data_IF_894681944245
#
_entry.id   IF_894681944245
#
_cell.length_a   1.000
_cell.length_b   1.000
_cell.length_c   1.000
_cell.angle_alpha   90.00
_cell.angle_beta   90.00
_cell.angle_gamma   90.00
#
_symmetry.space_group_name_H-M   'P 1'
#
loop_
_entity.id
_entity.type
_entity.pdbx_description
1 polymer ?
#
# COMPACT_ATOMS: atom_id res chain seq x y z
N UNK A 1 -8.05 57.14 18.83
CA UNK A 1 -7.91 55.54 18.17
C UNK A 1 -6.63 55.22 18.02
N UNK A 2 -5.58 56.12 17.69
CA UNK A 2 -4.24 56.21 18.18
C UNK A 2 -3.37 55.37 18.59
N UNK A 3 -4.01 55.64 19.93
CA UNK A 3 -2.81 55.12 21.03
C UNK A 3 -3.57 53.60 21.26
N UNK A 4 -4.47 53.05 21.53
CA UNK A 4 -4.45 51.69 21.28
C UNK A 4 -3.70 50.65 20.74
N UNK A 5 -3.50 50.52 19.01
CA UNK A 5 -2.78 49.88 18.41
C UNK A 5 -1.01 50.36 18.59
N UNK A 6 -1.10 51.47 19.20
CA UNK A 6 0.68 51.74 19.26
C UNK A 6 0.91 51.14 21.24
N UNK A 7 -0.11 51.18 21.85
CA UNK A 7 -0.02 50.58 23.35
C UNK A 7 -0.04 49.38 23.85
N UNK A 8 -0.73 48.74 22.97
CA UNK A 8 -1.70 47.03 23.00
C UNK A 8 -1.46 46.41 21.57
N UNK A 9 -1.46 46.66 20.49
CA UNK A 9 -1.30 45.63 19.63
C UNK A 9 0.16 45.70 19.06
N UNK A 10 1.00 46.51 19.20
CA UNK A 10 2.28 46.73 18.63
C UNK A 10 3.12 45.72 19.65
N UNK A 11 3.18 46.16 20.99
CA UNK A 11 3.77 44.95 21.54
C UNK A 11 3.23 43.59 21.81
N UNK A 12 1.91 43.55 21.51
CA UNK A 12 1.94 41.94 20.97
C UNK A 12 2.25 41.08 19.90
N UNK A 13 2.01 42.18 19.10
CA UNK A 13 2.90 41.56 17.96
C UNK A 13 3.76 40.34 17.67
N UNK A 14 5.04 40.51 18.02
CA UNK A 14 6.21 39.93 18.48
C UNK A 14 5.66 38.59 19.07
N UNK A 15 5.13 38.13 20.25
CA UNK A 15 4.34 37.56 21.01
C UNK A 15 3.14 36.73 20.13
N UNK A 16 2.87 37.48 19.37
CA UNK A 16 1.62 36.58 18.05
C UNK A 16 2.57 36.12 16.93
N UNK A 17 3.69 36.65 16.27
CA UNK A 17 3.61 36.02 15.20
C UNK A 17 4.67 35.21 16.02
N UNK A 18 5.32 34.99 16.80
CA UNK A 18 6.03 33.88 17.97
C UNK A 18 4.76 32.62 17.52
N UNK A 19 4.13 32.68 18.47
CA UNK A 19 3.00 31.87 18.51
C UNK A 19 1.80 31.06 17.14
N UNK A 20 2.47 32.38 16.47
CA UNK A 20 1.89 31.67 14.50
C UNK A 20 2.53 31.12 13.90
N UNK A 21 4.39 30.88 14.12
CA UNK A 21 5.58 30.60 14.00
C UNK A 21 5.28 29.37 14.45
N UNK A 22 5.57 28.96 15.45
CA UNK A 22 5.31 27.36 15.81
C UNK A 22 4.56 26.96 15.91
N UNK A 23 3.25 27.60 15.28
CA UNK A 23 2.27 26.79 15.09
C UNK A 23 2.29 26.24 13.22
N UNK A 24 3.08 27.03 12.89
CA UNK A 24 3.28 26.43 11.41
C UNK A 24 4.48 25.57 11.18
N UNK A 25 5.80 25.13 12.69
CA UNK A 25 6.16 24.47 12.29
C UNK A 25 5.64 23.25 13.03
N UNK A 26 4.63 23.09 14.06
CA UNK A 26 4.47 22.10 14.44
C UNK A 26 3.30 21.15 13.04
N UNK A 27 2.63 21.84 13.07
CA UNK A 27 1.81 21.46 11.71
C UNK A 27 3.06 21.28 10.30
N UNK A 28 3.84 21.40 9.92
CA UNK A 28 4.53 21.03 9.29
C UNK A 28 5.08 19.84 9.75
N UNK A 29 5.44 19.33 10.79
CA UNK A 29 5.85 18.18 11.71
C UNK A 29 5.39 17.51 11.41
N UNK A 30 4.02 17.65 12.35
CA UNK A 30 3.12 16.61 12.10
C UNK A 30 2.49 16.31 10.68
N UNK A 31 2.30 16.72 9.65
CA UNK A 31 2.38 16.99 8.61
C UNK A 31 3.61 15.50 8.12
N UNK A 32 4.69 15.99 7.96
CA UNK A 32 6.17 14.90 7.78
C UNK A 32 5.73 13.81 8.42
N UNK A 33 5.39 13.40 9.73
CA UNK A 33 5.47 12.65 10.21
C UNK A 33 4.39 11.61 9.81
N UNK A 34 3.34 12.13 9.90
CA UNK A 34 2.17 11.09 9.14
C UNK A 34 2.33 10.68 7.42
N UNK A 35 3.21 11.69 7.05
CA UNK A 35 3.43 11.23 5.07
C UNK A 35 4.51 10.04 5.86
N UNK A 36 5.68 10.04 6.61
CA UNK A 36 6.50 9.37 6.54
C UNK A 36 5.59 7.50 7.19
N UNK A 37 4.90 7.84 7.96
CA UNK A 37 3.64 6.33 8.51
C UNK A 37 3.04 6.12 7.22
N UNK A 38 2.63 7.26 6.46
CA UNK A 38 2.12 6.79 5.21
C UNK A 38 2.86 6.00 4.19
N UNK A 39 4.15 6.54 3.31
CA UNK A 39 5.08 5.84 3.00
C UNK A 39 5.75 4.61 3.63
N UNK A 40 5.86 4.66 4.82
CA UNK A 40 6.20 3.02 5.40
C UNK A 40 5.09 1.69 5.29
N UNK A 41 3.33 2.20 5.08
CA UNK A 41 2.96 1.33 4.65
C UNK A 41 2.81 0.71 3.25
N UNK A 42 3.08 2.16 2.25
CA UNK A 42 3.74 2.21 0.29
C UNK A 42 4.59 1.25 0.68
N UNK A 43 5.61 1.55 1.38
CA UNK A 43 6.76 0.04 1.19
C UNK A 43 6.39 -0.94 1.34
N UNK A 44 5.55 -1.06 2.53
CA UNK A 44 5.51 -2.71 3.22
C UNK A 44 4.30 -3.18 2.39
N UNK A 45 3.44 -2.42 1.52
CA UNK A 45 2.37 -3.06 0.82
C UNK A 45 3.26 -3.78 -0.63
N UNK A 46 4.29 -2.98 -1.22
CA UNK A 46 4.92 -2.80 -2.01
C UNK A 46 6.25 -3.62 -1.94
N UNK A 47 6.76 -4.24 -0.53
CA UNK A 47 7.19 -5.95 -0.24
C UNK A 47 6.44 -7.19 -0.29
N UNK A 48 4.84 -6.54 -0.21
CA UNK A 48 4.10 -8.03 -0.07
C UNK A 48 4.08 -8.46 -1.19
N UNK A 49 3.90 -7.50 -2.10
CA UNK A 49 3.04 -7.75 -3.51
C UNK A 49 4.47 -8.68 -4.40
N UNK A 50 5.54 -8.37 -3.84
CA UNK A 50 6.68 -8.46 -4.20
C UNK A 50 7.25 -10.63 -4.19
N UNK A 51 6.78 -10.55 -2.62
CA UNK A 51 6.69 -11.19 -2.31
C UNK A 51 5.49 -12.68 -2.53
N UNK A 52 4.32 -11.95 -2.85
CA UNK A 52 3.12 -12.73 -3.22
C UNK A 52 3.51 -13.38 -4.72
N UNK A 53 4.16 -12.39 -5.78
CA UNK A 53 4.81 -12.64 -6.95
C UNK A 53 5.65 -13.89 -7.10
N UNK A 54 6.68 -13.35 -6.22
CA UNK A 54 7.74 -15.01 -6.16
C UNK A 54 7.31 -16.22 -5.85
N UNK A 55 6.40 -16.15 -4.90
CA UNK A 55 6.05 -16.88 -4.06
C UNK A 55 4.37 -17.58 -5.09
N UNK A 56 3.66 -17.12 -5.67
CA UNK A 56 2.87 -17.77 -6.82
C UNK A 56 3.44 -18.30 -8.07
N UNK A 57 4.79 -17.68 -8.57
CA UNK A 57 5.59 -18.05 -9.37
C UNK A 57 6.14 -19.66 -9.10
N UNK A 58 6.46 -19.56 -8.12
CA UNK A 58 7.44 -20.99 -7.53
C UNK A 58 6.25 -21.61 -7.20
N UNK A 59 4.93 -21.69 -6.64
CA UNK A 59 3.51 -22.32 -6.54
C UNK A 59 3.19 -22.75 -7.71
N UNK A 60 2.89 -22.26 -8.59
CA UNK A 60 2.28 -22.57 -9.98
C UNK A 60 3.43 -23.81 -10.87
N UNK A 61 4.52 -23.16 -10.68
CA UNK A 61 5.42 -24.23 -11.22
C UNK A 61 5.62 -25.75 -10.67
N UNK A 62 5.33 -25.57 -9.54
CA UNK A 62 4.97 -27.33 -8.63
C UNK A 62 3.75 -27.48 -8.98
N UNK A 63 3.56 -29.18 -8.29
CA UNK A 63 1.93 -29.85 -8.52
C UNK A 63 1.42 -29.84 -7.00
N UNK A 64 0.19 -29.21 -6.96
CA UNK A 64 -0.39 -29.40 -5.96
C UNK A 64 -0.09 -30.14 -4.54
N UNK A 65 -0.05 -31.37 -5.27
CA UNK A 65 0.70 -32.16 -3.82
C UNK A 65 1.90 -32.22 -3.23
N UNK A 66 3.00 -31.32 -3.90
CA UNK A 66 4.39 -30.61 -3.28
C UNK A 66 4.14 -30.72 -2.12
N UNK A 67 5.10 -30.60 -1.16
CA UNK A 67 5.02 -30.11 0.49
C UNK A 67 5.24 -28.58 0.15
N UNK A 68 6.68 -28.12 -0.88
CA UNK A 68 6.56 -26.87 -1.09
C UNK A 68 5.62 -25.79 -1.20
N UNK A 69 4.65 -26.45 -2.75
CA UNK A 69 3.29 -25.70 -2.89
C UNK A 69 2.56 -26.19 -1.98
N UNK A 70 2.21 -26.83 -0.98
CA UNK A 70 1.60 -26.45 0.37
C UNK A 70 2.09 -25.39 1.35
N UNK A 71 3.69 -25.12 1.70
CA UNK A 71 3.95 -24.70 2.50
C UNK A 71 3.90 -22.92 1.57
N UNK A 72 3.81 -23.06 0.65
CA UNK A 72 3.65 -21.52 -0.43
C UNK A 72 2.44 -21.14 -0.42
N UNK A 73 1.47 -22.13 -0.75
CA UNK A 73 -0.05 -21.64 -0.29
C UNK A 73 -0.60 -20.66 0.68
N UNK A 74 0.09 -21.21 2.00
CA UNK A 74 -0.09 -20.78 3.67
C UNK A 74 0.68 -19.54 3.67
N UNK A 75 1.61 -19.27 2.90
CA UNK A 75 2.45 -17.90 2.71
C UNK A 75 1.42 -17.25 2.31
N UNK A 76 1.33 -17.31 0.50
CA UNK A 76 0.47 -16.51 -0.18
C UNK A 76 -0.75 -15.91 0.08
N UNK A 77 -1.48 -16.54 1.26
CA UNK A 77 -2.60 -16.31 2.15
C UNK A 77 -2.33 -15.21 3.13
N UNK A 78 -1.39 -15.84 3.59
CA UNK A 78 -1.04 -15.09 4.73
C UNK A 78 -0.61 -13.38 4.13
N UNK A 79 0.44 -13.37 3.70
CA UNK A 79 0.81 -12.45 3.18
C UNK A 79 -0.35 -11.28 2.73
N UNK A 80 -1.13 -12.15 1.46
CA UNK A 80 -2.46 -11.29 0.97
C UNK A 80 -3.51 -10.77 2.56
N UNK A 81 -3.56 -11.80 3.73
CA UNK A 81 -4.36 -10.94 4.62
C UNK A 81 -3.63 -9.55 4.93
N UNK A 82 -2.22 -9.93 5.45
CA UNK A 82 -1.29 -8.78 5.48
C UNK A 82 -1.73 -7.22 4.62
N UNK A 83 -1.76 -7.96 3.42
CA UNK A 83 -1.88 -6.80 1.99
C UNK A 83 -3.09 -6.06 2.66
N UNK A 84 -4.06 -6.97 2.68
CA UNK A 84 -5.17 -6.57 2.73
C UNK A 84 -5.55 -5.18 3.59
N UNK A 85 -5.04 -5.43 4.97
CA UNK A 85 -4.55 -5.02 6.22
C UNK A 85 -4.18 -3.77 5.83
N UNK A 86 -3.12 -3.35 5.13
CA UNK A 86 -2.42 -2.38 5.11
C UNK A 86 -3.12 -1.25 4.21
N UNK A 87 -3.48 -1.86 2.98
CA UNK A 87 -4.24 -1.42 1.65
C UNK A 87 -5.68 -0.97 2.49
N UNK A 88 -6.45 -1.55 3.52
CA UNK A 88 -7.24 -0.82 3.89
C UNK A 88 -7.12 0.32 4.93
N UNK A 89 -5.96 0.19 5.47
CA UNK A 89 -5.28 1.24 6.16
C UNK A 89 -4.98 2.86 5.54
N UNK A 90 -4.44 2.57 3.91
CA UNK A 90 -3.85 3.44 2.84
C UNK A 90 -5.05 3.53 2.71
N UNK A 91 -6.24 2.93 2.52
CA UNK A 91 -7.85 3.77 1.92
C UNK A 91 -7.84 4.66 2.41
N UNK A 92 -7.94 4.88 3.90
CA UNK A 92 -8.47 5.50 5.12
C UNK A 92 -7.52 7.38 4.69
N UNK A 93 -6.88 7.37 4.10
CA UNK A 93 -5.93 8.32 3.74
C UNK A 93 -5.93 8.99 2.35
N UNK A 94 -6.51 8.23 1.51
CA UNK A 94 -6.93 8.69 -0.13
C UNK A 94 -8.29 9.19 -0.24
N UNK A 95 -7.99 9.68 -1.46
CA UNK A 95 -9.28 10.39 -2.07
C UNK A 95 -10.34 9.00 -2.56
N UNK A 96 -11.58 9.22 -2.79
CA UNK A 96 -12.69 8.35 -3.04
C UNK A 96 -12.42 7.66 -4.42
N UNK A 97 -11.71 8.16 -5.22
CA UNK A 97 -11.11 7.48 -6.53
C UNK A 97 -10.19 6.69 -6.80
N UNK A 98 -9.11 7.09 -5.68
CA UNK A 98 -7.88 6.85 -5.64
C UNK A 98 -7.86 5.29 -4.91
N UNK A 99 -8.69 5.47 -3.34
CA UNK A 99 -9.16 4.37 -3.34
C UNK A 99 -9.83 3.23 -3.84
N UNK A 100 -10.77 3.60 -4.53
CA UNK A 100 -11.65 2.71 -5.68
C UNK A 100 -10.50 1.95 -6.52
N UNK A 101 -9.52 2.86 -7.32
CA UNK A 101 -8.30 2.49 -8.07
C UNK A 101 -7.94 1.58 -7.47
N UNK A 102 -6.97 2.08 -6.33
CA UNK A 102 -6.30 0.77 -5.63
C UNK A 102 -7.06 -0.44 -5.37
N UNK A 103 -8.12 -0.28 -4.80
CA UNK A 103 -8.91 -1.90 -4.12
C UNK A 103 -9.51 -2.59 -5.74
N UNK A 104 -9.76 -2.13 -6.71
CA UNK A 104 -10.20 -2.69 -8.01
C UNK A 104 -8.79 -3.10 -7.92
N UNK A 105 -7.36 -2.74 -8.75
CA UNK A 105 -6.35 -4.01 -8.44
C UNK A 105 -5.90 -4.17 -7.58
N UNK A 106 -6.15 -4.41 -6.36
CA UNK A 106 -5.88 -5.59 -5.11
C UNK A 106 -6.79 -6.42 -5.61
N UNK A 107 -7.54 -6.49 -5.71
CA UNK A 107 -8.93 -7.45 -5.84
C UNK A 107 -8.43 -8.14 -7.31
N UNK A 108 -8.10 -7.79 -8.05
CA UNK A 108 -7.91 -8.11 -9.45
C UNK A 108 -6.60 -8.87 -9.63
N UNK A 109 -5.43 -8.88 -8.81
CA UNK A 109 -4.30 -9.27 -8.31
C UNK A 109 -4.49 -10.36 -6.94
N UNK A 110 -5.64 -10.40 -6.59
CA UNK A 110 -5.84 -10.91 -5.72
C UNK A 110 -6.95 -12.47 -6.42
N UNK A 111 -7.26 -11.93 -7.13
CA UNK A 111 -8.21 -13.17 -8.49
C UNK A 111 -7.13 -13.73 -9.15
N UNK A 112 -6.39 -13.53 -9.68
CA UNK A 112 -5.44 -13.95 -10.51
C UNK A 112 -4.54 -15.14 -9.99
N UNK A 113 -4.04 -14.30 -8.42
CA UNK A 113 -3.03 -15.34 -7.80
C UNK A 113 -3.77 -16.63 -7.17
N UNK A 114 -5.53 -16.13 -6.17
CA UNK A 114 -5.74 -17.21 -5.95
C UNK A 114 -6.98 -17.50 -6.51
N UNK A 115 -7.04 -17.33 -7.59
CA UNK A 115 -8.33 -17.69 -8.04
C UNK A 115 -7.98 -19.21 -8.84
N UNK A 116 -9.08 -19.86 -9.17
CA UNK A 116 -9.30 -21.54 -10.21
C UNK A 116 -8.66 -22.80 -8.91
N UNK A 117 -8.22 -23.21 -9.69
CA UNK A 117 -7.20 -24.42 -8.51
C UNK A 117 -6.35 -24.24 -7.65
N UNK A 118 -6.37 -22.73 -6.93
CA UNK A 118 -5.31 -22.51 -5.90
C UNK A 118 -5.32 -23.41 -4.75
N UNK A 119 -6.60 -23.33 -4.54
CA UNK A 119 -6.67 -24.94 -3.39
C UNK A 119 -6.61 -26.49 -3.79
N UNK A 120 -6.54 -26.81 -4.76
CA UNK A 120 -6.86 -27.71 -5.61
C UNK A 120 -5.49 -28.92 -5.04
N UNK A 121 -5.49 -29.83 -4.73
CA UNK A 121 -4.36 -30.67 -4.76
C UNK A 121 -4.09 -31.40 -5.87
N UNK A 122 -4.80 -31.90 -6.72
CA UNK A 122 -4.63 -31.87 -7.98
C UNK A 122 -4.36 -31.58 -8.71
N UNK A 123 -4.02 -29.92 -9.03
CA UNK A 123 -3.35 -28.94 -9.60
C UNK A 123 -2.47 -29.53 -10.57
N UNK A 124 -1.61 -29.77 -11.78
CA UNK A 124 -0.33 -29.98 -12.12
C UNK A 124 0.26 -28.59 -12.58
N UNK A 125 1.54 -28.91 -12.18
CA UNK A 125 2.74 -27.80 -12.57
C UNK A 125 2.22 -27.33 -14.10
N UNK A 126 2.28 -25.85 -13.99
CA UNK A 126 2.15 -25.17 -15.31
C UNK A 126 3.39 -24.56 -15.95
N UNK A 127 3.52 -24.70 -17.01
CA UNK A 127 4.91 -24.72 -18.06
C UNK A 127 5.40 -23.03 -17.73
N UNK A 128 6.39 -22.58 -17.96
CA UNK A 128 6.91 -21.57 -17.32
C UNK A 128 6.21 -20.52 -18.98
N UNK A 129 6.47 -21.47 -20.03
CA UNK A 129 6.09 -20.27 -21.27
C UNK A 129 4.39 -20.29 -21.21
N UNK A 130 3.33 -20.96 -19.60
CA UNK A 130 2.19 -20.44 -20.16
C UNK A 130 1.95 -19.12 -19.69
N UNK A 131 0.76 -18.43 -20.97
CA UNK A 131 0.23 -16.98 -20.13
C UNK A 131 -0.11 -16.59 -19.04
N UNK A 132 -0.53 -17.44 -18.27
CA UNK A 132 -0.85 -16.92 -16.63
C UNK A 132 0.11 -16.73 -16.25
N UNK A 133 1.04 -16.31 -16.06
CA UNK A 133 2.55 -16.47 -15.87
C UNK A 133 2.49 -14.62 -16.24
N UNK A 134 2.64 -14.24 -17.40
CA UNK A 134 2.31 -13.01 -18.02
C UNK A 134 1.64 -12.35 -17.75
N UNK A 135 -0.18 -12.62 -17.07
CA UNK A 135 -1.30 -12.25 -16.65
C UNK A 135 -0.64 -11.73 -15.03
N UNK A 136 -0.38 -12.96 -14.40
CA UNK A 136 0.38 -12.57 -13.17
C UNK A 136 1.09 -10.82 -12.87
N UNK A 137 1.56 -11.37 -13.95
CA UNK A 137 2.99 -9.87 -14.16
C UNK A 137 1.95 -8.92 -14.16
N UNK A 138 1.55 -8.68 -15.07
CA UNK A 138 1.02 -7.55 -15.74
C UNK A 138 -0.17 -6.91 -14.28
N UNK A 139 -0.90 -7.63 -13.71
CA UNK A 139 -1.91 -7.56 -12.36
C UNK A 139 -0.79 -6.89 -11.55
N UNK A 140 0.39 -7.68 -11.24
CA UNK A 140 1.35 -7.32 -10.48
C UNK A 140 1.74 -5.44 -10.62
N UNK A 141 2.37 -5.20 -12.23
CA UNK A 141 2.03 -3.80 -12.25
C UNK A 141 1.19 -2.82 -11.95
N UNK A 142 -0.09 -3.16 -12.20
CA UNK A 142 -1.31 -2.43 -12.23
C UNK A 142 -1.57 -2.11 -10.53
N UNK A 143 -1.16 -3.14 -9.58
CA UNK A 143 -0.88 -3.03 -8.43
C UNK A 143 0.02 -2.30 -7.68
N UNK A 144 1.17 -2.34 -8.57
CA UNK A 144 2.34 -1.79 -7.84
C UNK A 144 2.48 -0.04 -8.79
N UNK A 145 1.85 0.20 -9.82
CA UNK A 145 1.20 1.62 -10.28
C UNK A 145 0.61 2.18 -8.88
N UNK A 146 -0.71 1.00 -8.92
CA UNK A 146 -1.67 2.06 -7.90
C UNK A 146 -0.96 2.49 -6.56
N UNK A 147 -0.39 1.36 -5.97
CA UNK A 147 0.38 1.68 -4.86
C UNK A 147 1.28 2.92 -5.09
N UNK A 148 2.29 3.05 -6.16
CA UNK A 148 3.05 3.69 -6.13
C UNK A 148 2.61 5.65 -6.48
N UNK A 149 1.70 5.43 -6.56
CA UNK A 149 0.80 6.68 -7.12
C UNK A 149 0.08 7.39 -5.53
N UNK A 150 0.30 6.31 -4.74
CA UNK A 150 -0.13 6.88 -3.20
C UNK A 150 1.31 7.34 -2.48
N UNK A 151 2.43 7.08 -2.99
CA UNK A 151 3.21 7.96 -2.29
C UNK A 151 2.82 9.47 -1.91
N UNK A 152 3.48 9.89 -0.47
CA UNK A 152 3.13 11.31 -0.46
C UNK A 152 5.09 12.07 -0.01
N UNK A 153 5.02 13.02 -0.87
CA UNK A 153 6.04 13.50 -1.28
C UNK A 153 6.14 15.03 0.09
#
# INVERSE_FOLDING_TARGET
MSNIVKDIILPLLPSALTIIGWWIVGTRDSKSKKNAIHNKRVEAATDLIDRILVDAKIFYSQSGSALESKNMRSSIISNFKKLSSIINLLSNELSATDKHSLAVAFIEYKKIVTGGEFETLSRCAIPSSNQFYSDIDSLYNEIYIELEKTYKF
#
